data_IF_317314759279
#
_entry.id   IF_317314759279
#
_cell.length_a   1.000
_cell.length_b   1.000
_cell.length_c   1.000
_cell.angle_alpha   90.00
_cell.angle_beta   90.00
_cell.angle_gamma   90.00
#
_symmetry.space_group_name_H-M   'P 1'
#
loop_
_entity.id
_entity.type
_entity.pdbx_description
1 polymer ?
#
# COMPACT_ATOMS: atom_id res chain seq x y z
N UNK A 1 15.64 -4.88 13.83
CA UNK A 1 13.77 -4.70 13.35
C UNK A 1 13.86 -3.53 12.85
N UNK A 2 14.64 -1.95 12.86
CA UNK A 2 14.45 -1.11 12.05
C UNK A 2 14.43 -1.21 10.95
N UNK A 3 15.21 -1.78 9.72
CA UNK A 3 15.34 -2.03 8.88
C UNK A 3 13.38 -2.69 8.37
N UNK A 4 13.37 -3.60 8.81
CA UNK A 4 12.14 -4.53 8.44
C UNK A 4 10.65 -3.21 8.56
N UNK A 5 10.58 -2.44 9.23
CA UNK A 5 9.65 -1.23 9.48
C UNK A 5 9.64 0.03 8.23
N UNK A 6 10.88 -0.13 7.39
CA UNK A 6 11.09 0.79 6.16
C UNK A 6 10.65 -0.55 5.16
N UNK A 7 10.97 -1.31 4.93
CA UNK A 7 10.86 -2.49 3.91
C UNK A 7 9.08 -2.66 3.71
N UNK A 8 8.30 -2.77 5.00
CA UNK A 8 7.27 -3.05 5.29
C UNK A 8 6.07 -1.57 5.02
N UNK A 9 6.63 -0.24 5.09
CA UNK A 9 6.05 0.85 4.94
C UNK A 9 6.29 1.10 4.01
N UNK A 10 7.15 0.87 2.77
CA UNK A 10 7.50 0.84 1.65
C UNK A 10 6.11 0.18 1.13
N UNK A 11 6.30 -1.42 1.09
CA UNK A 11 5.64 -2.19 0.34
C UNK A 11 3.88 -2.00 0.76
N UNK A 12 3.60 -1.05 1.86
CA UNK A 12 2.20 -0.74 2.40
C UNK A 12 1.82 0.19 1.11
N UNK A 13 2.49 1.09 0.98
CA UNK A 13 2.16 2.33 0.35
C UNK A 13 1.79 1.90 -1.32
N UNK A 14 2.53 1.04 -1.82
CA UNK A 14 2.35 0.61 -2.53
C UNK A 14 1.27 -0.01 -3.05
N UNK A 15 0.91 -0.76 -2.29
CA UNK A 15 0.00 -1.93 -2.28
C UNK A 15 -1.51 -0.90 -1.69
N UNK A 16 -1.27 -0.05 -0.85
CA UNK A 16 -2.35 1.34 -0.90
C UNK A 16 -2.68 2.02 -2.08
N UNK A 17 -1.72 2.18 -2.92
CA UNK A 17 -1.36 3.11 -4.12
C UNK A 17 -2.12 2.38 -5.65
N UNK A 18 -1.70 0.85 -5.55
CA UNK A 18 -2.60 -0.20 -6.27
C UNK A 18 -4.13 -0.08 -6.02
N UNK A 19 -4.39 0.20 -5.17
CA UNK A 19 -5.83 0.16 -4.54
C UNK A 19 -6.52 1.88 -4.82
N UNK A 20 -6.00 2.35 -4.45
CA UNK A 20 -6.16 3.70 -5.05
C UNK A 20 -6.29 3.78 -6.67
N UNK A 21 -5.55 3.11 -7.44
CA UNK A 21 -5.72 3.23 -8.83
C UNK A 21 -6.66 2.65 -9.29
N UNK A 22 -7.17 1.38 -8.52
CA UNK A 22 -8.33 0.82 -8.70
C UNK A 22 -9.82 1.06 -8.69
N UNK A 23 -9.92 1.83 -7.33
CA UNK A 23 -10.98 2.51 -6.63
C UNK A 23 -11.51 3.44 -7.05
N UNK A 24 -10.03 4.86 -7.40
CA UNK A 24 -10.08 6.63 -7.30
C UNK A 24 -10.56 6.89 -6.18
N UNK A 25 -11.47 7.81 -6.14
CA UNK A 25 -12.11 8.70 -5.38
C UNK A 25 -12.28 7.86 -4.12
N UNK A 26 -13.18 6.82 -4.20
CA UNK A 26 -13.72 5.87 -3.15
C UNK A 26 -12.94 5.67 -2.48
N UNK A 27 -11.20 5.29 -2.78
CA UNK A 27 -10.52 5.25 -1.82
C UNK A 27 -10.25 6.28 -0.61
N UNK A 28 -10.04 7.31 -1.06
CA UNK A 28 -10.06 8.55 -0.03
C UNK A 28 -10.36 8.43 1.26
N UNK A 29 -11.51 8.35 1.72
CA UNK A 29 -12.05 8.77 2.80
C UNK A 29 -11.41 7.36 3.77
N UNK A 30 -11.12 6.02 3.60
CA UNK A 30 -10.35 5.07 4.08
C UNK A 30 -8.86 5.61 4.28
N UNK A 31 -8.08 6.02 3.08
CA UNK A 31 -6.59 6.28 3.64
C UNK A 31 -6.78 7.88 4.72
N UNK A 32 -7.85 8.65 4.61
CA UNK A 32 -7.46 9.73 5.53
C UNK A 32 -7.77 9.37 7.10
N UNK A 33 -9.26 8.47 6.61
CA UNK A 33 -8.89 7.48 8.69
C UNK A 33 -7.86 6.82 8.90
N UNK A 34 -6.86 6.00 7.81
CA UNK A 34 -6.00 5.58 8.29
C UNK A 34 -5.00 7.29 8.55
N UNK A 35 -4.78 7.82 7.73
CA UNK A 35 -3.87 9.19 8.59
C UNK A 35 -4.21 9.49 10.04
N UNK A 36 -5.19 9.61 9.85
CA UNK A 36 -5.81 10.56 11.26
C UNK A 36 -5.44 9.69 12.71
N UNK A 37 -5.50 8.30 12.32
CA UNK A 37 -5.06 7.62 13.80
C UNK A 37 -3.18 8.08 14.23
N UNK A 38 -2.26 8.25 13.34
CA UNK A 38 -1.33 8.65 13.80
C UNK A 38 -0.56 7.59 14.49
N UNK A 39 -0.23 7.81 15.85
CA UNK A 39 0.04 7.10 16.38
C UNK A 39 -0.67 5.88 17.45
N UNK A 40 -1.75 6.28 17.34
CA UNK A 40 -2.92 6.16 18.59
C UNK A 40 -3.54 4.84 18.78
N UNK A 41 -3.36 4.17 17.77
CA UNK A 41 -3.28 2.55 17.91
C UNK A 41 -2.82 1.34 16.72
N UNK A 42 -3.01 0.22 17.21
CA UNK A 42 -2.01 -0.81 16.75
C UNK A 42 -2.24 -0.46 14.94
N UNK A 43 -1.34 -1.11 14.78
CA UNK A 43 -1.30 -1.16 13.00
C UNK A 43 -2.59 -2.04 12.24
N UNK A 44 -2.30 -3.18 13.19
CA UNK A 44 -3.50 -4.01 12.68
C UNK A 44 -5.11 -3.27 12.63
N UNK A 45 -5.43 -2.68 13.95
CA UNK A 45 -6.32 -2.13 13.82
C UNK A 45 -6.25 -1.07 13.13
N UNK A 46 -6.21 -0.36 12.54
CA UNK A 46 -6.03 0.55 11.73
C UNK A 46 -6.14 0.35 10.57
N UNK A 47 -5.56 -0.51 9.51
CA UNK A 47 -5.78 -1.15 8.31
C UNK A 47 -6.68 -2.02 8.41
N UNK A 48 -7.49 -2.72 9.42
CA UNK A 48 -8.45 -3.62 9.69
C UNK A 48 -9.65 -2.46 9.48
N UNK A 49 -9.49 -1.27 9.85
CA UNK A 49 -10.75 -0.24 10.17
C UNK A 49 -10.79 0.69 8.46
N UNK A 50 -9.54 0.58 8.06
CA UNK A 50 -9.56 1.56 6.76
C UNK A 50 -9.81 0.18 5.32
N UNK A 51 -10.28 -0.76 6.00
CA UNK A 51 -10.65 -1.99 4.92
C UNK A 51 -9.46 -2.47 4.57
N UNK A 52 -8.83 -2.93 4.95
CA UNK A 52 -7.58 -3.57 4.81
C UNK A 52 -7.06 -5.01 5.52
N UNK A 53 -6.64 -6.10 5.20
CA UNK A 53 -6.73 -7.33 5.56
C UNK A 53 -5.24 -7.25 4.83
N UNK A 54 -4.47 -7.27 6.13
CA UNK A 54 -3.15 -7.40 6.14
C UNK A 54 -2.34 -8.81 6.05
N UNK A 55 -3.09 -9.78 6.56
CA UNK A 55 -3.21 -11.00 6.78
C UNK A 55 -3.08 -11.47 4.73
N UNK A 56 -4.02 -11.07 4.01
CA UNK A 56 -3.98 -11.08 2.76
C UNK A 56 -2.85 -11.04 1.87
N UNK A 57 -2.14 -12.49 1.16
CA UNK A 57 -1.19 -12.52 0.39
C UNK A 57 -1.73 -11.49 -1.02
N UNK A 58 -2.86 -11.42 -1.29
CA UNK A 58 -3.58 -10.70 -2.76
C UNK A 58 -3.43 -9.10 -2.29
N UNK A 59 -3.65 -8.83 -0.89
CA UNK A 59 -3.30 -7.35 -1.04
C UNK A 59 -1.45 -6.61 -1.26
N UNK A 60 -0.79 -7.62 -0.34
CA UNK A 60 0.42 -7.09 -0.72
C UNK A 60 1.03 -7.22 -2.13
N UNK A 61 0.16 -8.58 -2.76
CA UNK A 61 0.80 -8.35 -4.66
C UNK A 61 0.85 -7.38 -5.06
N UNK A 62 -0.45 -6.48 -4.82
CA UNK A 62 -0.78 -4.85 -5.63
C UNK A 62 0.38 -4.33 -5.44
N UNK A 63 1.22 -4.34 -4.47
CA UNK A 63 2.41 -3.72 -4.10
C UNK A 63 3.28 -4.17 -5.13
N UNK A 64 3.56 -5.59 -5.41
CA UNK A 64 4.76 -6.19 -5.99
C UNK A 64 4.29 -5.69 -7.32
N UNK A 65 2.93 -5.86 -8.02
CA UNK A 65 2.91 -5.04 -9.22
C UNK A 65 3.15 -3.99 -9.82
N UNK A 66 2.64 -3.07 -8.95
CA UNK A 66 3.17 -1.55 -9.16
C UNK A 66 4.99 -1.36 -9.30
N UNK A 67 5.69 -2.00 -8.37
CA UNK A 67 6.88 -2.33 -8.76
C UNK A 67 7.43 -2.89 -10.53
N UNK A 68 6.54 -4.12 -10.82
CA UNK A 68 6.69 -4.70 -12.02
C UNK A 68 6.49 -3.84 -13.31
N UNK A 69 5.54 -2.92 -12.94
CA UNK A 69 5.10 -2.25 -13.65
C UNK A 69 6.08 -1.03 -13.71
N UNK A 70 6.70 -0.25 -12.83
CA UNK A 70 7.45 0.20 -13.05
C UNK A 70 9.20 -0.08 -14.18
N UNK A 71 9.61 -1.59 -13.63
CA UNK A 71 10.25 -2.26 -14.53
C UNK A 71 10.30 -2.39 -15.69
N UNK A 72 8.89 -2.90 -15.92
CA UNK A 72 8.54 -2.94 -17.73
C UNK A 72 8.21 -1.45 -18.34
N UNK A 73 8.24 -0.36 -17.53
CA UNK A 73 7.93 0.93 -18.23
C UNK A 73 9.49 1.38 -18.13
N UNK A 74 10.79 1.55 -17.69
CA UNK A 74 12.05 1.65 -17.56
C UNK A 74 12.28 0.27 -18.60
N UNK A 75 12.59 -1.04 -19.10
CA UNK A 75 12.38 -1.43 -20.11
C UNK A 75 12.39 -0.72 -21.22
N UNK A 76 10.94 -0.49 -21.63
CA UNK A 76 11.00 0.01 -22.38
C UNK A 76 10.83 1.23 -23.15
N UNK A 77 12.45 1.96 -22.24
CA UNK A 77 12.62 3.14 -22.39
C UNK A 77 14.26 2.73 -23.67
N UNK A 78 13.80 2.54 -25.05
CA UNK A 78 15.23 2.44 -25.68
C UNK A 78 16.43 3.65 -25.44
N UNK A 79 17.31 3.32 -24.98
CA UNK A 79 18.78 3.83 -24.51
C UNK A 79 19.51 3.84 -25.90
#
# INVERSE_FOLDING_TARGET
>A
FYCYAYSFGQLLVLALYRRYQAEGEAFKPGYLKLLAYGGSAQPETILQEAGIDATDPAFWQGGFDVINDMIEELAAINL
#
